data_IF_684044484489
#
_entry.id   IF_684044484489
#
_cell.length_a   1.000
_cell.length_b   1.000
_cell.length_c   1.000
_cell.angle_alpha   90.00
_cell.angle_beta   90.00
_cell.angle_gamma   90.00
#
_symmetry.space_group_name_H-M   'P 1'
#
loop_
_entity.id
_entity.type
_entity.pdbx_description
1 polymer ?
#
# COMPACT_ATOMS: atom_id res chain seq x y z
N UNK A 1 -9.55 -9.20 -20.57
CA UNK A 1 -9.25 -10.08 -18.67
C UNK A 1 -10.97 -10.90 -18.57
N UNK A 2 -11.12 -11.72 -18.56
CA UNK A 2 -12.60 -12.46 -17.93
C UNK A 2 -12.46 -11.65 -16.61
N UNK A 3 -14.01 -11.74 -16.06
CA UNK A 3 -14.31 -10.95 -15.08
C UNK A 3 -13.43 -9.31 -14.56
N UNK A 4 -13.07 -8.39 -15.15
CA UNK A 4 -12.58 -7.25 -15.37
C UNK A 4 -14.06 -6.29 -14.93
N UNK A 5 -15.07 -6.44 -16.47
CA UNK A 5 -16.32 -5.89 -16.44
C UNK A 5 -17.61 -6.27 -15.73
N UNK A 6 -17.24 -8.02 -15.81
CA UNK A 6 -18.43 -8.43 -14.87
C UNK A 6 -18.62 -7.81 -13.21
N UNK A 7 -17.52 -7.31 -12.65
CA UNK A 7 -17.10 -7.36 -11.05
C UNK A 7 -17.29 -5.84 -11.00
N UNK A 8 -17.48 -4.84 -11.59
CA UNK A 8 -17.49 -3.81 -11.79
C UNK A 8 -18.73 -3.19 -12.16
N UNK A 9 -19.86 -3.47 -11.96
CA UNK A 9 -21.16 -3.39 -12.39
C UNK A 9 -21.70 -2.67 -11.18
N UNK A 10 -21.93 -1.52 -11.59
CA UNK A 10 -22.82 -0.81 -10.05
C UNK A 10 -23.87 -1.49 -9.47
N UNK A 11 -24.61 -2.16 -10.64
CA UNK A 11 -25.92 -3.01 -10.03
C UNK A 11 -26.03 -4.32 -9.25
N UNK A 12 -24.49 -4.35 -9.02
CA UNK A 12 -23.93 -5.61 -8.47
C UNK A 12 -23.63 -5.04 -6.73
N UNK A 13 -22.89 -3.80 -6.77
CA UNK A 13 -22.51 -3.26 -5.60
C UNK A 13 -23.58 -2.49 -4.45
N UNK A 14 -24.69 -2.13 -5.37
CA UNK A 14 -26.07 -1.80 -4.66
C UNK A 14 -26.61 -2.30 -4.41
N UNK A 15 -26.87 -3.84 -4.69
CA UNK A 15 -27.30 -4.93 -4.62
C UNK A 15 -26.46 -5.53 -2.84
N UNK A 16 -24.86 -5.41 -3.11
CA UNK A 16 -24.69 -6.04 -1.41
C UNK A 16 -24.45 -4.80 -0.85
N UNK A 17 -24.24 -3.72 -0.98
CA UNK A 17 -24.51 -2.38 -0.29
C UNK A 17 -25.85 -2.54 0.71
N UNK A 18 -27.30 -2.64 0.12
CA UNK A 18 -28.09 -3.18 0.56
C UNK A 18 -28.12 -4.13 1.43
N UNK A 19 -28.08 -5.35 1.19
CA UNK A 19 -27.77 -6.24 1.85
C UNK A 19 -26.87 -6.15 3.65
N UNK A 20 -25.87 -5.65 3.19
CA UNK A 20 -25.26 -5.30 4.13
C UNK A 20 -25.70 -4.44 5.61
N UNK A 21 -27.10 -3.11 4.74
CA UNK A 21 -27.10 -2.45 5.69
C UNK A 21 -28.33 -3.43 6.59
N UNK A 22 -28.84 -4.26 5.46
CA UNK A 22 -30.15 -5.15 6.53
C UNK A 22 -29.33 -6.01 7.34
N UNK A 23 -28.34 -6.24 7.27
CA UNK A 23 -27.64 -7.65 8.05
C UNK A 23 -26.70 -6.61 9.40
N UNK A 24 -26.04 -5.81 9.12
CA UNK A 24 -25.12 -5.23 10.18
C UNK A 24 -26.12 -4.66 10.94
N UNK A 25 -26.16 -5.30 12.56
CA UNK A 25 -27.03 -4.82 13.19
C UNK A 25 -26.16 -4.38 14.35
N UNK A 26 -24.91 -5.07 14.89
CA UNK A 26 -24.09 -5.07 15.79
C UNK A 26 -22.54 -3.99 15.26
N UNK A 27 -22.11 -3.23 15.81
CA UNK A 27 -20.72 -2.57 15.64
C UNK A 27 -19.71 -3.73 15.47
N UNK A 28 -18.86 -3.68 14.23
CA UNK A 28 -18.16 -4.45 14.13
C UNK A 28 -16.74 -3.70 13.25
N UNK A 29 -15.79 -4.11 13.55
CA UNK A 29 -14.32 -3.41 12.98
C UNK A 29 -13.48 -3.86 12.16
N UNK A 30 -13.71 -3.99 10.49
CA UNK A 30 -12.64 -4.56 9.76
C UNK A 30 -11.26 -4.28 9.85
N UNK A 31 -10.21 -4.99 9.65
CA UNK A 31 -9.34 -4.23 9.12
C UNK A 31 -8.37 -4.98 7.55
N UNK A 32 -8.15 -4.23 6.57
CA UNK A 32 -7.83 -4.26 5.54
C UNK A 32 -6.06 -4.33 5.37
N UNK A 33 -5.53 -4.74 5.03
CA UNK A 33 -4.11 -4.97 5.34
C UNK A 33 -2.80 -4.79 3.42
N UNK A 34 -4.21 -4.40 2.82
CA UNK A 34 -3.31 -4.22 1.21
C UNK A 34 -3.74 -2.62 0.68
N UNK A 35 -2.71 -2.23 -0.06
CA UNK A 35 -2.70 -0.87 -0.61
C UNK A 35 -3.38 -1.29 -1.73
N UNK A 36 -3.64 -1.73 -2.44
CA UNK A 36 -4.34 -1.98 -3.51
C UNK A 36 -6.17 -1.83 -2.89
N UNK A 37 -6.29 -2.38 -1.84
CA UNK A 37 -7.98 -2.36 -1.26
C UNK A 37 -7.60 -1.17 -0.76
N UNK A 38 -6.94 -0.66 0.04
CA UNK A 38 -6.57 1.05 0.68
C UNK A 38 -7.22 1.89 -0.41
N UNK A 39 -6.65 1.95 -1.38
CA UNK A 39 -7.11 2.64 -2.60
C UNK A 39 -8.20 2.29 -3.29
N UNK A 40 -8.62 1.46 -3.84
CA UNK A 40 -10.17 0.73 -3.68
C UNK A 40 -10.85 1.51 -2.99
N UNK A 41 -10.77 1.80 -1.58
CA UNK A 41 -11.72 1.95 -0.81
C UNK A 41 -12.07 3.35 -1.00
N UNK A 42 -10.96 3.81 -0.61
CA UNK A 42 -10.78 5.26 -1.01
C UNK A 42 -11.07 6.06 -2.23
N UNK A 43 -11.29 5.62 -3.85
CA UNK A 43 -11.56 5.89 -4.75
C UNK A 43 -13.13 5.25 -4.99
N UNK A 44 -13.71 4.16 -4.38
CA UNK A 44 -15.00 4.25 -4.42
C UNK A 44 -15.69 4.74 -3.08
N UNK A 45 -15.22 5.23 -2.44
CA UNK A 45 -15.96 6.21 -1.27
C UNK A 45 -16.37 4.57 -0.44
N UNK A 46 -15.83 3.52 -0.48
CA UNK A 46 -16.83 2.71 -0.15
C UNK A 46 -16.88 3.01 1.78
N UNK A 47 -16.03 3.71 2.41
CA UNK A 47 -16.36 3.99 3.71
C UNK A 47 -17.32 4.72 4.21
N UNK A 48 -17.88 5.35 2.77
CA UNK A 48 -19.29 6.45 2.76
C UNK A 48 -20.43 5.86 2.56
N UNK A 49 -20.53 4.53 2.02
CA UNK A 49 -21.66 3.66 1.94
C UNK A 49 -22.06 2.86 2.87
N UNK A 50 -21.33 2.45 3.13
CA UNK A 50 -21.42 1.48 4.16
C UNK A 50 -22.25 1.63 5.38
N UNK A 51 -22.74 1.21 6.49
CA UNK A 51 -23.26 1.52 7.51
C UNK A 51 -22.67 1.91 8.87
N UNK A 52 -23.00 2.35 9.55
CA UNK A 52 -22.16 3.03 10.69
C UNK A 52 -22.17 1.96 11.71
N UNK A 53 -22.68 1.08 11.82
CA UNK A 53 -21.91 -0.60 12.38
C UNK A 53 -20.40 -0.85 11.99
N UNK A 54 -20.00 -0.34 11.14
CA UNK A 54 -19.43 -0.76 10.13
C UNK A 54 -17.98 0.41 10.17
N UNK A 55 -16.82 0.18 10.92
CA UNK A 55 -16.10 0.79 11.07
C UNK A 55 -14.72 0.02 9.96
N UNK A 56 -14.11 0.58 8.81
CA UNK A 56 -13.43 0.03 7.91
C UNK A 56 -11.57 0.60 8.66
N UNK A 57 -10.91 -0.30 9.02
CA UNK A 57 -9.40 0.54 9.69
C UNK A 57 -8.47 -0.39 8.32
N UNK A 58 -7.33 0.90 8.04
CA UNK A 58 -6.65 0.65 7.18
C UNK A 58 -5.50 -0.07 8.29
N UNK A 59 -4.80 -1.34 8.12
CA UNK A 59 -3.50 -1.79 8.74
C UNK A 59 -2.23 -1.55 7.79
N UNK A 60 -0.87 -2.70 8.63
CA UNK A 60 0.05 -2.36 7.78
C UNK A 60 0.18 -3.30 6.19
N UNK A 61 -0.48 -2.46 5.13
CA UNK A 61 -0.45 -3.19 3.80
C UNK A 61 1.06 -2.85 2.88
N UNK A 62 1.96 -1.95 3.27
CA UNK A 62 2.81 -1.71 2.35
C UNK A 62 4.15 -2.06 2.51
N UNK A 63 4.58 -2.61 1.75
CA UNK A 63 5.89 -3.83 1.70
C UNK A 63 6.85 -2.53 2.26
N UNK A 64 6.77 -1.68 1.46
CA UNK A 64 8.35 -0.31 1.34
C UNK A 64 7.87 0.35 2.88
N UNK A 65 6.50 0.50 3.70
CA UNK A 65 6.97 1.40 4.51
C UNK A 65 6.76 0.78 6.05
N UNK A 66 6.58 -0.82 5.72
CA UNK A 66 7.35 -2.19 6.75
C UNK A 66 8.49 -2.73 7.12
N UNK A 67 9.59 -1.72 5.75
CA UNK A 67 10.63 -2.72 5.66
C UNK A 67 11.44 -1.81 6.75
N UNK A 68 12.53 -3.03 7.22
CA UNK A 68 13.38 -2.33 8.58
C UNK A 68 14.26 -1.59 8.10
N UNK A 69 14.36 -0.50 9.12
CA UNK A 69 15.57 0.50 9.07
C UNK A 69 16.90 -0.38 8.88
N UNK A 70 17.15 -1.11 9.47
CA UNK A 70 18.44 -2.13 9.18
C UNK A 70 18.73 -2.29 7.48
N UNK A 71 17.48 -3.15 6.88
CA UNK A 71 17.76 -3.62 5.88
C UNK A 71 18.29 -2.72 4.65
N UNK A 72 17.40 -1.05 4.72
CA UNK A 72 17.25 0.00 4.22
C UNK A 72 19.08 0.51 4.40
N UNK A 73 19.64 0.50 5.97
CA UNK A 73 20.87 0.89 5.66
C UNK A 73 21.78 0.01 5.24
N UNK A 74 21.75 -1.52 5.37
CA UNK A 74 22.58 -2.32 4.52
C UNK A 74 22.46 -2.27 3.12
N UNK A 75 21.59 -1.90 2.29
CA UNK A 75 21.64 -1.75 1.15
C UNK A 75 22.28 -0.30 0.54
N UNK A 76 22.04 0.71 1.32
CA UNK A 76 22.74 2.10 1.49
C UNK A 76 24.30 1.41 1.44
N UNK A 77 24.36 0.82 2.72
CA UNK A 77 26.16 0.74 2.95
C UNK A 77 26.85 0.34 1.69
N UNK A 78 25.63 -1.20 1.32
CA UNK A 78 26.06 -2.01 -0.37
C UNK A 78 26.62 -0.82 -1.29
N UNK A 79 25.76 -0.04 -1.34
CA UNK A 79 25.74 1.26 -2.83
C UNK A 79 26.73 2.24 -2.68
N UNK A 80 27.75 2.13 -1.64
CA UNK A 80 28.72 2.75 -1.58
C UNK A 80 30.15 2.11 -1.84
N UNK A 81 29.89 0.59 -2.21
CA UNK A 81 31.35 -0.26 -2.84
C UNK A 81 31.53 0.07 -3.95
N UNK A 82 32.51 0.32 -4.40
CA UNK A 82 33.10 0.12 -5.90
C UNK A 82 32.21 -1.07 -6.91
N UNK A 83 32.30 -0.63 -7.91
CA UNK A 83 31.37 -1.26 -8.81
C UNK A 83 29.81 -2.41 -8.75
N UNK A 84 29.33 -1.94 -7.20
CA UNK A 84 27.94 -2.70 -7.09
C UNK A 84 27.12 -1.72 -7.44
N UNK A 85 25.90 -2.23 -7.88
CA UNK A 85 24.88 -1.42 -8.68
C UNK A 85 23.54 -2.14 -7.87
N UNK A 86 22.67 -1.25 -6.94
CA UNK A 86 21.39 -1.87 -6.69
C UNK A 86 20.38 -1.41 -7.09
N UNK A 87 19.51 -2.35 -7.39
CA UNK A 87 18.30 -2.63 -8.06
C UNK A 87 17.16 -2.21 -7.31
N UNK A 88 16.06 -1.08 -7.54
CA UNK A 88 15.23 -0.93 -6.10
C UNK A 88 13.99 -0.61 -7.20
N UNK A 89 12.88 -0.86 -6.28
CA UNK A 89 11.72 0.12 -6.46
C UNK A 89 11.81 1.68 -6.29
N UNK A 90 10.66 1.86 -7.49
CA UNK A 90 10.97 3.60 -6.88
C UNK A 90 10.53 4.38 -6.31
N UNK A 91 9.83 3.63 -5.15
CA UNK A 91 9.04 3.96 -4.19
C UNK A 91 9.98 4.19 -2.99
N UNK A 92 10.90 2.50 -3.16
CA UNK A 92 11.81 2.23 -1.72
C UNK A 92 12.95 3.64 -2.53
N UNK A 93 13.36 4.51 -3.04
CA UNK A 93 14.01 5.40 -3.63
C UNK A 93 13.92 6.35 -2.49
N UNK A 94 12.98 6.82 -1.79
CA UNK A 94 12.80 7.76 -1.48
C UNK A 94 12.38 7.80 0.30
N UNK A 95 12.70 5.76 1.17
CA UNK A 95 12.34 5.93 2.33
C UNK A 95 13.45 6.20 2.84
N UNK A 96 13.62 6.78 4.32
CA UNK A 96 14.63 7.05 4.92
C UNK A 96 14.98 6.06 5.64
N UNK A 97 16.36 5.68 5.56
CA UNK A 97 16.91 5.09 6.41
C UNK A 97 17.19 5.70 7.83
N UNK A 98 18.60 5.44 8.52
CA UNK A 98 19.16 5.95 9.81
C UNK A 98 19.55 6.60 9.41
N UNK A 99 20.78 7.21 8.57
CA UNK A 99 21.63 8.47 8.04
C UNK A 99 21.35 8.77 6.70
N UNK A 100 20.83 8.45 5.84
CA UNK A 100 20.90 8.62 4.15
C UNK A 100 19.32 7.78 3.65
N UNK A 101 19.13 8.40 2.38
CA UNK A 101 18.25 7.48 1.57
C UNK A 101 19.33 6.61 0.49
N UNK A 102 18.56 5.95 -0.61
CA UNK A 102 19.18 5.64 -1.79
C UNK A 102 19.10 6.38 -2.63
N UNK A 103 17.84 7.68 -2.53
CA UNK A 103 17.88 8.49 -3.66
C UNK A 103 19.19 9.57 -3.16
N UNK A 104 19.62 9.64 -1.86
CA UNK A 104 20.69 10.87 -1.47
C UNK A 104 22.18 10.08 -1.94
N UNK A 105 22.41 8.71 -2.10
CA UNK A 105 23.75 7.86 -2.40
C UNK A 105 23.90 8.02 -3.67
N UNK A 106 22.68 7.79 -4.20
CA UNK A 106 22.71 8.02 -5.70
C UNK A 106 22.78 9.18 -6.37
N UNK A 107 22.41 10.56 -5.89
CA UNK A 107 22.98 11.71 -5.93
C UNK A 107 24.51 12.33 -5.67
N UNK A 108 24.68 11.21 -4.64
CA UNK A 108 26.30 11.07 -4.65
C UNK A 108 27.19 10.48 -5.65
N UNK A 109 26.59 10.15 -6.38
CA UNK A 109 26.95 9.05 -7.57
C UNK A 109 27.18 7.44 -7.19
N UNK A 110 26.84 7.05 -6.65
CA UNK A 110 26.39 5.54 -6.33
C UNK A 110 25.66 4.83 -7.49
N UNK A 111 25.58 3.78 -7.62
CA UNK A 111 24.93 3.26 -9.11
C UNK A 111 23.40 2.33 -8.26
N UNK A 112 22.34 3.37 -8.61
CA UNK A 112 21.16 2.82 -8.24
C UNK A 112 20.17 3.15 -9.25
N UNK A 113 19.60 1.69 -9.85
CA UNK A 113 18.81 2.03 -10.81
C UNK A 113 17.40 1.74 -10.26
N UNK A 114 15.95 1.92 -10.89
CA UNK A 114 14.83 1.66 -10.90
C UNK A 114 14.64 0.87 -11.72
#
# INVERSE_FOLDING_TARGET
MKFITEFRRSELAEGLISQIHRRSKTPVRFMEFCGGHTVTIFRYGIRQVLPKTIEMVSGPGCPVCVTANADLDKAIALSQIPEVIIATFGDMLKVPGSHSSLQKVKAGGADVRV
#
